data_IF_265579846562
#
_entry.id   IF_265579846562
#
_cell.length_a   1.000
_cell.length_b   1.000
_cell.length_c   1.000
_cell.angle_alpha   90.00
_cell.angle_beta   90.00
_cell.angle_gamma   90.00
#
_symmetry.space_group_name_H-M   'P 1'
#
loop_
_entity.id
_entity.type
_entity.pdbx_description
1 polymer ?
#
# COMPACT_ATOMS: atom_id res chain seq x y z
N UNK A 1 -9.66 -47.09 -25.48
CA UNK A 1 -8.81 -45.87 -25.66
C UNK A 1 -9.01 -45.36 -24.30
N UNK A 2 -8.24 -45.02 -23.10
CA UNK A 2 -8.35 -44.85 -22.04
C UNK A 2 -7.91 -43.52 -22.10
N UNK A 3 -8.50 -42.36 -21.50
CA UNK A 3 -8.28 -41.32 -21.49
C UNK A 3 -7.50 -41.42 -19.37
N UNK A 4 -6.08 -41.03 -19.36
CA UNK A 4 -5.43 -40.85 -17.84
C UNK A 4 -5.92 -39.67 -18.15
N UNK A 5 -6.86 -39.48 -16.75
CA UNK A 5 -7.04 -37.88 -16.11
C UNK A 5 -5.64 -37.96 -15.62
N UNK A 6 -5.13 -36.43 -16.11
CA UNK A 6 -4.14 -36.12 -15.29
C UNK A 6 -4.78 -35.11 -13.54
N UNK A 7 -4.38 -36.43 -13.08
CA UNK A 7 -4.57 -35.63 -11.67
C UNK A 7 -3.25 -35.20 -11.02
N UNK A 8 -4.37 -34.10 -11.20
CA UNK A 8 -3.01 -32.84 -10.44
C UNK A 8 -3.04 -32.92 -9.09
N UNK A 9 -1.94 -33.45 -8.56
CA UNK A 9 -1.84 -33.26 -7.33
C UNK A 9 -1.94 -31.78 -6.56
N UNK A 10 -3.09 -32.05 -5.64
CA UNK A 10 -2.93 -30.75 -5.16
C UNK A 10 -1.66 -30.41 -4.08
N UNK A 11 -1.79 -29.59 -4.59
CA UNK A 11 -0.67 -28.19 -3.77
C UNK A 11 -0.69 -27.60 -2.21
N UNK A 12 0.05 -27.96 -1.26
CA UNK A 12 -0.14 -27.05 -0.23
C UNK A 12 -0.89 -25.77 -0.68
N UNK A 13 -0.08 -25.01 -1.71
CA UNK A 13 -0.23 -23.72 -1.52
C UNK A 13 -1.24 -22.94 -2.62
N UNK A 14 -2.03 -24.25 -3.45
CA UNK A 14 -3.09 -23.80 -4.00
C UNK A 14 -4.47 -24.24 -3.42
N UNK A 15 -4.16 -25.32 -2.30
CA UNK A 15 -5.13 -25.87 -1.55
C UNK A 15 -5.15 -24.31 -0.49
N UNK A 16 -4.01 -24.01 0.05
CA UNK A 16 -4.55 -22.76 1.07
C UNK A 16 -5.06 -21.30 0.10
N UNK A 17 -4.39 -21.48 -1.36
CA UNK A 17 -5.59 -20.08 -2.02
C UNK A 17 -6.97 -20.45 -2.47
N UNK A 18 -6.76 -21.71 -2.66
CA UNK A 18 -8.24 -21.49 -3.26
C UNK A 18 -9.48 -21.84 -2.14
N UNK A 19 -8.86 -22.66 -0.59
CA UNK A 19 -10.03 -22.47 0.48
C UNK A 19 -9.83 -21.46 1.64
N UNK A 20 -9.06 -20.62 1.54
CA UNK A 20 -8.38 -19.42 1.76
C UNK A 20 -8.53 -20.12 3.42
N UNK A 21 -7.67 -21.42 3.72
CA UNK A 21 -7.09 -21.79 4.57
C UNK A 21 -6.23 -20.68 5.26
N UNK A 22 -6.67 -20.00 6.90
CA UNK A 22 -5.84 -19.49 7.67
C UNK A 22 -5.93 -20.27 8.95
N UNK A 23 -4.60 -20.31 9.56
CA UNK A 23 -4.24 -20.24 11.42
C UNK A 23 -5.81 -19.65 12.22
N UNK A 24 -6.58 -21.06 12.91
CA UNK A 24 -7.13 -19.86 14.09
C UNK A 24 -6.47 -20.42 14.92
N UNK A 25 -5.78 -21.01 15.45
CA UNK A 25 -4.94 -21.07 16.81
C UNK A 25 -4.05 -21.82 16.81
N UNK A 26 -2.97 -22.37 17.70
CA UNK A 26 -1.51 -22.94 17.64
C UNK A 26 -1.63 -24.37 16.72
N UNK A 27 -3.06 -24.96 16.74
CA UNK A 27 -3.11 -26.17 16.73
C UNK A 27 -4.86 -26.29 15.59
N UNK A 28 -5.41 -25.24 15.25
CA UNK A 28 -5.90 -25.11 14.35
C UNK A 28 -6.45 -24.02 12.93
N UNK A 29 -6.67 -24.97 12.00
CA UNK A 29 -7.12 -24.33 11.18
C UNK A 29 -8.13 -23.59 10.31
N UNK A 30 -8.78 -22.62 10.18
CA UNK A 30 -10.02 -22.26 9.52
C UNK A 30 -9.62 -22.83 8.21
N UNK A 31 -10.93 -22.91 7.24
CA UNK A 31 -11.19 -22.58 5.72
C UNK A 31 -12.64 -22.49 5.32
N UNK A 32 -12.74 -21.81 4.26
CA UNK A 32 -14.07 -22.20 3.82
C UNK A 32 -15.07 -23.29 3.61
N UNK A 33 -16.03 -22.66 3.75
CA UNK A 33 -17.00 -23.86 3.85
C UNK A 33 -17.19 -24.59 2.42
N UNK A 34 -16.82 -24.05 1.66
CA UNK A 34 -16.72 -24.45 0.56
C UNK A 34 -15.91 -25.87 0.41
N UNK A 35 -15.37 -25.81 1.22
CA UNK A 35 -14.09 -27.37 1.29
C UNK A 35 -15.07 -28.48 1.64
N UNK A 36 -15.87 -28.15 2.68
CA UNK A 36 -17.04 -29.46 2.52
C UNK A 36 -17.74 -30.01 1.52
N UNK A 37 -17.58 -29.66 0.64
CA UNK A 37 -18.10 -30.31 -0.43
C UNK A 37 -17.26 -30.88 -1.22
N UNK A 38 -15.80 -31.25 -1.09
CA UNK A 38 -14.73 -31.42 -1.73
C UNK A 38 -14.18 -32.46 -0.66
N UNK A 39 -14.48 -33.89 -0.77
CA UNK A 39 -13.76 -35.09 0.10
C UNK A 39 -12.66 -34.73 0.27
N UNK A 40 -12.08 -34.35 -1.36
CA UNK A 40 -10.12 -34.70 -1.67
C UNK A 40 -9.67 -33.80 -1.33
N UNK A 41 -10.16 -32.76 -1.07
CA UNK A 41 -9.43 -31.55 -0.56
C UNK A 41 -9.71 -31.32 0.94
N UNK A 42 -10.69 -31.74 1.37
CA UNK A 42 -10.39 -31.81 3.01
C UNK A 42 -10.04 -33.18 3.74
N UNK A 43 -10.05 -34.27 2.64
CA UNK A 43 -8.59 -34.94 3.00
C UNK A 43 -7.42 -34.76 2.94
N UNK A 44 -7.24 -34.15 1.96
CA UNK A 44 -5.93 -33.61 1.47
C UNK A 44 -5.45 -32.71 3.24
N UNK A 45 -6.01 -31.72 3.00
CA UNK A 45 -6.01 -30.71 4.67
C UNK A 45 -5.85 -31.42 5.71
N UNK A 46 -6.29 -32.39 5.92
CA UNK A 46 -6.62 -33.11 7.36
C UNK A 46 -5.40 -33.91 7.33
N UNK A 47 -4.75 -34.87 6.24
CA UNK A 47 -3.51 -34.86 6.32
C UNK A 47 -2.55 -34.54 6.31
N UNK A 48 -2.39 -33.22 5.67
CA UNK A 48 -1.04 -32.39 5.56
C UNK A 48 -1.06 -30.85 6.53
N UNK A 49 -2.17 -31.22 7.64
CA UNK A 49 -2.28 -29.92 8.29
C UNK A 49 -0.76 -28.82 8.64
N UNK A 50 -0.15 -29.58 9.11
CA UNK A 50 1.34 -29.71 10.08
C UNK A 50 1.55 -28.41 8.81
N UNK A 51 1.82 -29.36 7.78
CA UNK A 51 2.77 -28.46 6.65
C UNK A 51 1.77 -27.35 5.89
N UNK A 52 1.10 -27.43 5.99
CA UNK A 52 -0.19 -26.30 5.72
C UNK A 52 -0.18 -24.88 6.39
N UNK A 53 0.26 -25.50 8.13
CA UNK A 53 0.37 -24.49 9.21
C UNK A 53 1.83 -24.10 8.78
N UNK A 54 2.52 -24.53 8.50
CA UNK A 54 4.07 -24.52 8.63
C UNK A 54 4.12 -23.62 7.21
N UNK A 55 3.78 -23.70 6.10
CA UNK A 55 3.45 -22.75 4.96
C UNK A 55 3.17 -21.30 5.41
N UNK A 56 1.78 -21.28 5.84
CA UNK A 56 1.21 -20.20 6.48
C UNK A 56 1.64 -19.32 6.77
N UNK A 57 2.78 -19.95 7.85
CA UNK A 57 3.68 -19.13 8.91
C UNK A 57 4.77 -18.42 8.31
N UNK A 58 5.16 -19.11 7.71
CA UNK A 58 6.20 -18.88 6.58
C UNK A 58 5.88 -17.43 5.87
N UNK A 59 4.69 -17.62 5.01
CA UNK A 59 4.25 -16.53 4.22
C UNK A 59 3.92 -15.31 4.88
N UNK A 60 3.32 -15.15 6.35
CA UNK A 60 3.12 -14.66 7.17
C UNK A 60 4.46 -13.36 7.41
N UNK A 61 5.63 -14.63 7.80
CA UNK A 61 6.77 -14.19 8.23
C UNK A 61 7.42 -13.09 7.04
N UNK A 62 7.43 -14.01 5.89
CA UNK A 62 7.88 -13.37 4.34
C UNK A 62 7.01 -12.04 4.28
N UNK A 63 5.94 -11.66 4.36
CA UNK A 63 5.26 -10.74 3.92
C UNK A 63 5.71 -9.70 5.14
N UNK A 64 5.36 -9.80 6.11
CA UNK A 64 5.85 -8.73 7.49
C UNK A 64 7.43 -8.60 7.24
N UNK A 65 8.29 -9.23 7.00
CA UNK A 65 9.67 -8.80 6.62
C UNK A 65 10.18 -7.93 5.26
N UNK A 66 9.09 -8.06 4.20
CA UNK A 66 8.96 -7.31 3.13
C UNK A 66 8.41 -6.18 3.51
N UNK A 67 7.30 -5.83 4.25
CA UNK A 67 6.84 -4.96 5.28
C UNK A 67 7.74 -3.86 5.61
N UNK A 68 8.48 -4.66 6.56
CA UNK A 68 9.60 -4.16 7.45
C UNK A 68 10.53 -3.73 6.26
N UNK A 69 10.59 -4.01 5.29
CA UNK A 69 12.12 -3.43 4.53
C UNK A 69 12.24 -2.71 3.95
N UNK A 70 10.35 -2.68 3.79
CA UNK A 70 10.02 -1.49 2.33
C UNK A 70 9.86 -0.58 3.61
N UNK A 71 9.35 -0.65 4.46
CA UNK A 71 9.17 0.96 5.76
C UNK A 71 10.39 1.68 6.09
N UNK A 72 11.36 0.63 6.26
CA UNK A 72 12.69 0.86 6.28
C UNK A 72 13.49 1.77 5.15
N UNK A 73 12.92 1.65 4.70
CA UNK A 73 13.19 2.32 2.82
C UNK A 73 12.87 3.47 2.73
N UNK A 74 11.47 3.47 2.75
CA UNK A 74 10.88 4.66 3.01
C UNK A 74 11.20 5.74 4.22
N UNK A 75 11.65 5.14 5.36
CA UNK A 75 12.29 5.92 6.34
C UNK A 75 13.18 6.58 6.32
N UNK A 76 14.18 5.93 5.46
CA UNK A 76 15.50 6.57 5.11
C UNK A 76 15.02 7.39 4.25
N UNK A 77 14.15 8.16 3.22
CA UNK A 77 13.56 8.83 2.56
C UNK A 77 13.85 10.59 3.15
N UNK A 78 15.19 11.13 2.56
CA UNK A 78 15.88 12.24 3.63
C UNK A 78 14.91 13.34 3.58
N UNK A 79 14.09 13.95 4.21
CA UNK A 79 13.25 14.98 4.56
C UNK A 79 11.81 14.26 4.67
N UNK A 80 11.73 13.36 4.35
CA UNK A 80 10.32 12.56 4.70
C UNK A 80 9.79 13.02 5.65
N UNK A 81 10.04 12.79 7.21
CA UNK A 81 9.98 12.67 8.39
C UNK A 81 9.41 14.28 8.44
N UNK A 82 10.38 14.74 8.54
CA UNK A 82 9.66 16.65 8.27
C UNK A 82 8.96 17.72 7.65
N UNK A 83 9.04 16.68 6.29
CA UNK A 83 7.44 17.20 5.36
C UNK A 83 6.28 16.76 6.19
N UNK A 84 6.49 15.20 6.44
CA UNK A 84 5.10 15.18 7.55
C UNK A 84 4.65 16.04 9.04
N UNK A 85 5.59 16.28 9.42
CA UNK A 85 5.56 16.83 10.25
C UNK A 85 4.84 18.21 10.31
N UNK A 86 5.72 19.16 9.17
CA UNK A 86 4.80 20.45 8.70
C UNK A 86 3.88 20.20 8.09
N UNK A 87 3.28 19.44 7.44
CA UNK A 87 2.25 19.33 6.86
C UNK A 87 1.02 18.68 7.83
N UNK A 88 1.52 18.11 9.08
CA UNK A 88 0.71 18.13 9.74
C UNK A 88 0.26 19.60 10.56
N UNK A 89 1.46 20.32 10.64
CA UNK A 89 1.24 21.24 11.22
C UNK A 89 0.71 22.68 10.89
N UNK A 90 0.89 22.39 9.40
CA UNK A 90 -0.12 23.29 8.30
C UNK A 90 -1.50 23.23 8.86
N UNK A 91 -1.81 22.02 8.87
CA UNK A 91 -2.96 21.35 8.77
C UNK A 91 -3.96 21.57 9.75
N UNK A 92 -2.83 21.90 11.13
CA UNK A 92 -3.71 22.39 12.14
C UNK A 92 -3.86 23.62 12.65
N UNK A 93 -2.92 24.31 11.80
CA UNK A 93 -2.61 25.65 12.05
C UNK A 93 -3.60 25.92 11.42
N UNK A 94 -4.33 25.71 10.11
CA UNK A 94 -4.84 26.12 9.20
C UNK A 94 -6.80 25.79 9.72
N UNK A 95 -6.65 24.61 10.45
CA UNK A 95 -8.26 24.17 11.43
C UNK A 95 -8.30 25.11 12.20
N UNK A 96 -7.00 25.64 12.99
CA UNK A 96 -7.21 26.36 14.42
C UNK A 96 -7.30 27.62 13.98
N UNK A 97 -7.13 28.29 12.70
CA UNK A 97 -7.12 29.94 12.27
C UNK A 97 -8.70 29.66 11.75
N UNK A 98 -9.15 28.61 11.24
CA UNK A 98 -10.86 28.96 10.50
C UNK A 98 -11.68 29.14 11.71
N UNK A 99 -11.57 28.51 12.65
CA UNK A 99 -12.11 28.37 13.79
C UNK A 99 -12.10 29.94 15.02
N UNK A 100 -10.86 30.36 14.61
CA UNK A 100 -10.67 31.61 15.37
C UNK A 100 -11.63 32.64 14.66
N UNK A 101 -11.67 32.54 13.24
CA UNK A 101 -12.23 32.94 12.42
C UNK A 101 -13.62 33.08 12.75
N UNK A 102 -14.33 31.84 12.70
CA UNK A 102 -15.83 31.55 12.74
C UNK A 102 -15.68 31.75 14.09
N UNK A 103 -15.06 32.30 15.05
CA UNK A 103 -15.61 32.43 16.65
C UNK A 103 -15.24 34.33 16.65
N UNK A 104 -15.23 35.24 15.55
CA UNK A 104 -15.47 36.32 15.75
C UNK A 104 -13.97 37.28 15.73
N UNK A 105 -12.63 36.46 15.71
CA UNK A 105 -11.27 36.45 16.43
C UNK A 105 -10.71 36.74 17.78
N UNK A 106 -12.34 36.13 18.83
CA UNK A 106 -12.05 35.92 20.00
C UNK A 106 -11.02 35.08 20.37
N UNK A 107 -10.08 35.27 21.27
CA UNK A 107 -8.63 34.68 21.69
C UNK A 107 -7.43 35.08 21.27
N UNK A 108 -6.47 33.81 21.52
CA UNK A 108 -5.25 33.76 20.76
C UNK A 108 -4.87 33.49 19.35
N UNK A 109 -5.00 34.43 18.46
CA UNK A 109 -4.31 34.22 16.62
C UNK A 109 -3.45 32.80 17.07
N UNK A 110 -3.76 31.69 16.33
CA UNK A 110 -3.06 30.68 15.58
C UNK A 110 -1.25 31.33 15.71
N UNK A 111 0.02 30.50 15.49
CA UNK A 111 1.06 30.81 15.17
C UNK A 111 1.46 30.27 14.12
N UNK A 112 1.29 30.90 12.69
CA UNK A 112 1.49 30.33 11.77
C UNK A 112 2.85 29.30 11.86
N UNK A 113 3.19 27.86 11.18
CA UNK A 113 4.40 27.38 11.10
C UNK A 113 5.61 28.32 10.46
N UNK A 114 6.78 28.23 10.86
CA UNK A 114 7.59 29.04 10.33
C UNK A 114 8.28 28.76 9.16
N UNK A 115 7.70 27.68 8.26
CA UNK A 115 8.46 27.12 7.26
C UNK A 115 7.55 27.24 6.14
N UNK A 116 7.22 27.34 4.85
CA UNK A 116 6.35 26.57 4.08
C UNK A 116 6.26 25.76 3.65
N UNK A 117 5.85 25.08 2.76
CA UNK A 117 5.56 23.63 2.24
C UNK A 117 6.43 24.00 0.94
N UNK A 118 6.46 24.92 0.36
CA UNK A 118 7.48 24.96 -0.43
C UNK A 118 8.76 25.08 -0.22
N UNK A 119 8.96 26.32 0.42
CA UNK A 119 10.36 26.00 0.90
C UNK A 119 11.02 24.73 1.44
N UNK A 120 10.06 23.69 2.00
CA UNK A 120 10.27 22.26 2.77
C UNK A 120 10.69 21.78 1.30
N UNK A 121 9.70 21.33 0.76
CA UNK A 121 9.66 20.56 -0.89
C UNK A 121 11.35 21.07 -1.87
N UNK A 122 11.34 22.25 -2.00
CA UNK A 122 12.51 22.58 -2.41
C UNK A 122 13.95 22.18 -1.84
N UNK A 123 13.89 21.88 -0.03
CA UNK A 123 14.84 21.58 0.85
C UNK A 123 15.07 19.91 0.32
N UNK A 124 13.81 19.35 0.34
CA UNK A 124 13.77 17.87 0.02
C UNK A 124 13.07 17.35 -0.77
N UNK A 125 13.68 17.56 -2.39
CA UNK A 125 12.97 17.41 -3.43
C UNK A 125 12.67 16.06 -3.77
N UNK A 126 13.60 14.84 -3.10
CA UNK A 126 12.97 13.35 -3.56
C UNK A 126 11.82 13.00 -2.65
N UNK A 127 11.53 13.38 -1.13
CA UNK A 127 10.65 13.02 -0.61
C UNK A 127 9.53 14.06 -0.71
N UNK A 128 9.36 15.50 -1.50
CA UNK A 128 8.46 16.11 -2.33
C UNK A 128 8.15 15.61 -3.21
N UNK A 129 8.63 14.74 -4.28
CA UNK A 129 8.21 13.86 -5.41
C UNK A 129 7.26 12.12 -4.88
N UNK A 130 8.02 12.23 -3.56
CA UNK A 130 7.22 10.32 -3.17
C UNK A 130 5.96 11.00 -2.48
N UNK A 131 5.82 12.81 -1.95
CA UNK A 131 4.54 13.17 -1.38
C UNK A 131 3.38 13.30 -2.38
N UNK A 132 4.00 13.76 -4.31
CA UNK A 132 3.64 13.98 -5.16
C UNK A 132 3.31 12.57 -5.47
N UNK A 133 3.61 11.43 -5.84
CA UNK A 133 3.39 10.07 -6.13
C UNK A 133 2.18 9.35 -4.32
N UNK A 134 2.84 9.47 -3.61
CA UNK A 134 1.71 9.18 -2.23
C UNK A 134 0.48 10.15 -3.10
N UNK A 135 0.14 11.13 -3.17
CA UNK A 135 -1.10 11.78 -3.60
C UNK A 135 -1.68 11.52 -4.73
N UNK A 136 -1.07 11.07 -5.86
CA UNK A 136 -1.75 10.45 -6.93
C UNK A 136 -2.43 8.72 -6.49
N UNK A 137 -1.10 8.19 -5.36
CA UNK A 137 -2.26 6.80 -5.44
C UNK A 137 -2.66 6.62 -4.39
N UNK A 138 -2.91 8.04 -3.92
CA UNK A 138 -4.50 8.01 -3.07
C UNK A 138 -5.60 8.34 -3.57
N UNK A 139 -5.61 8.66 -5.28
CA UNK A 139 -6.45 9.10 -5.50
C UNK A 139 -7.81 8.09 -5.58
N UNK A 140 -8.98 8.32 -6.52
CA UNK A 140 -9.88 7.35 -6.43
C UNK A 140 -9.68 6.74 -8.22
N UNK A 141 -9.14 7.87 -8.70
CA UNK A 141 -8.94 7.12 -9.98
C UNK A 141 -8.63 5.85 -10.23
N UNK A 142 -8.37 4.47 -10.86
CA UNK A 142 -8.37 3.75 -10.92
C UNK A 142 -6.29 3.37 -10.91
N UNK A 143 -6.36 4.18 -12.43
CA UNK A 143 -5.42 4.61 -13.36
C UNK A 143 -4.40 5.09 -12.68
N UNK A 144 -5.06 6.56 -11.98
CA UNK A 144 -3.94 7.60 -11.73
C UNK A 144 -3.39 7.14 -10.03
N UNK A 145 -3.87 6.44 -9.08
CA UNK A 145 -3.80 5.70 -8.44
C UNK A 145 -2.51 4.31 -8.38
N UNK A 146 -2.26 3.95 -9.68
CA UNK A 146 -1.36 2.56 -10.10
C UNK A 146 -0.67 3.30 -10.37
N UNK A 147 -0.15 4.69 -11.08
CA UNK A 147 1.01 5.37 -12.01
C UNK A 147 1.64 5.57 -10.24
N UNK A 148 0.52 6.36 -9.03
CA UNK A 148 0.71 6.82 -8.26
C UNK A 148 1.82 5.65 -7.23
N UNK A 149 1.44 4.74 -6.98
CA UNK A 149 1.87 3.41 -6.34
C UNK A 149 3.53 2.96 -6.87
N UNK A 150 3.56 2.87 -8.33
CA UNK A 150 4.33 2.55 -9.31
C UNK A 150 5.56 3.54 -8.98
N UNK A 151 5.35 4.91 -9.11
CA UNK A 151 6.09 5.86 -8.90
C UNK A 151 6.59 6.10 -7.59
N UNK A 152 5.86 5.57 -6.39
CA UNK A 152 6.45 5.46 -5.28
C UNK A 152 7.55 4.08 -4.98
N UNK A 153 7.10 3.25 -5.30
CA UNK A 153 7.23 2.24 -5.13
C UNK A 153 8.96 2.20 -6.32
N UNK A 154 9.06 2.78 -7.33
CA UNK A 154 10.25 3.53 -8.10
C UNK A 154 11.36 4.50 -7.20
N UNK A 155 10.88 5.19 -6.43
CA UNK A 155 11.44 6.22 -5.45
C UNK A 155 12.08 5.60 -4.63
N UNK A 156 11.41 4.28 -3.65
CA UNK A 156 11.88 3.81 -2.52
C UNK A 156 12.98 2.80 -2.84
N UNK A 157 12.78 2.43 -4.05
CA UNK A 157 14.29 1.69 -4.74
C UNK A 157 15.43 2.43 -5.35
N UNK A 158 15.51 3.85 -5.52
CA UNK A 158 16.40 4.41 -5.94
C UNK A 158 16.85 5.04 -7.28
N UNK A 159 15.09 5.03 -7.75
CA UNK A 159 15.42 5.40 -9.40
C UNK A 159 15.40 7.10 -9.34
N UNK A 160 15.82 7.35 -10.10
CA UNK A 160 15.50 8.72 -11.02
C UNK A 160 14.36 9.31 -10.35
N UNK A 161 14.20 10.15 -9.21
CA UNK A 161 12.88 10.53 -9.02
C UNK A 161 11.90 11.63 -10.40
N UNK A 162 12.79 12.18 -10.53
CA UNK A 162 12.59 13.17 -11.65
C UNK A 162 11.81 12.60 -12.99
N UNK A 163 12.53 11.70 -13.56
CA UNK A 163 12.15 10.67 -14.61
C UNK A 163 11.43 9.91 -14.72
N UNK A 164 11.01 9.38 -13.28
CA UNK A 164 9.90 8.86 -12.39
C UNK A 164 8.74 9.59 -12.28
N UNK A 165 8.27 10.86 -11.95
CA UNK A 165 7.42 11.90 -11.76
C UNK A 165 6.90 12.28 -13.65
N UNK A 166 7.87 12.26 -14.02
CA UNK A 166 7.69 13.06 -15.47
C UNK A 166 7.26 11.91 -16.07
N UNK A 167 7.41 10.53 -15.75
CA UNK A 167 7.09 9.64 -16.67
C UNK A 167 5.41 9.49 -16.03
N UNK A 168 5.33 9.36 -15.17
CA UNK A 168 4.51 9.13 -14.29
C UNK A 168 3.20 10.44 -14.75
N UNK A 169 3.12 11.68 -15.29
CA UNK A 169 2.41 12.66 -15.21
C UNK A 169 1.96 12.41 -16.80
N UNK A 170 2.94 12.28 -17.63
CA UNK A 170 2.97 12.13 -18.97
C UNK A 170 2.02 11.32 -19.33
N UNK A 171 2.21 10.05 -18.51
CA UNK A 171 1.11 9.01 -18.82
C UNK A 171 -0.05 9.11 -18.35
N UNK A 172 -0.14 9.94 -17.11
CA UNK A 172 -1.59 10.31 -16.17
C UNK A 172 -1.99 11.60 -17.86
N UNK A 173 -1.53 12.22 -18.10
CA UNK A 173 -2.19 13.47 -19.08
C UNK A 173 -2.50 12.51 -20.48
N UNK A 174 -2.01 11.57 -21.19
CA UNK A 174 -1.98 10.77 -22.26
C UNK A 174 -3.50 10.12 -21.69
N UNK A 175 -3.46 9.54 -20.94
CA UNK A 175 -4.99 9.02 -20.20
C UNK A 175 -6.18 9.63 -20.02
N UNK A 176 -5.95 10.79 -19.44
CA UNK A 176 -6.88 11.87 -19.27
C UNK A 176 -7.39 12.41 -21.06
N UNK A 177 -6.46 12.32 -21.74
CA UNK A 177 -6.21 12.85 -23.38
C UNK A 177 -7.21 12.29 -23.82
N UNK A 178 -7.06 10.86 -24.11
CA UNK A 178 -8.12 9.45 -24.72
C UNK A 178 -9.22 9.35 -23.66
N UNK A 179 -9.50 9.77 -22.23
CA UNK A 179 -10.62 9.67 -21.64
C UNK A 179 -11.66 10.77 -21.26
N UNK A 180 -10.62 11.48 -21.63
CA UNK A 180 -11.71 13.37 -21.78
C UNK A 180 -12.89 13.18 -22.47
N UNK A 181 -13.98 13.09 -21.39
CA UNK A 181 -15.18 13.60 -22.05
C UNK A 181 -15.42 14.51 -22.93
N UNK A 182 -15.30 14.78 -24.11
CA UNK A 182 -16.13 15.92 -24.92
C UNK A 182 -16.96 16.68 -24.16
#
# INVERSE_FOLDING_TARGET
MFMEGLNMAMTVRETVKKYNIRIANETQIACDKSIAKNKEALNFVMKHKQEIMEFIEAEQTRVENERVERQAKIDAIEGLKEINKYEAEWINYRASFDRFIENDAVGTCPTKPDMTMEELYSKYPRAAMYKKAEYYASNANYRKSTLGREAMEAIINGESYEEVIDNMEKKWKEYCDEHMWD
#
